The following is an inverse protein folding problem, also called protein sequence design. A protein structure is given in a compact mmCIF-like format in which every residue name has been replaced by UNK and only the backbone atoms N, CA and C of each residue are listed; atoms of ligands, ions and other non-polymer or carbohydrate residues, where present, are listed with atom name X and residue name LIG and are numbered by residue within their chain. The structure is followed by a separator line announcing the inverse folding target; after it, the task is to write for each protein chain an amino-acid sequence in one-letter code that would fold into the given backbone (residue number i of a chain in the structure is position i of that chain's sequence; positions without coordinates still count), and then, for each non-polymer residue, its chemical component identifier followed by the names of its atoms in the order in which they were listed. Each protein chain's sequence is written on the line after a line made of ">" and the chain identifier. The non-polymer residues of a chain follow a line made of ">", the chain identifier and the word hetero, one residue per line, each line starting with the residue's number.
data_IF_017366740217
#
_entry.id   IF_017366740217
#
_cell.length_a   1.000
_cell.length_b   1.000
_cell.length_c   1.000
_cell.angle_alpha   90.00
_cell.angle_beta   90.00
_cell.angle_gamma   90.00
#
_symmetry.space_group_name_H-M   'P 1'
#
loop_
_entity.id
_entity.type
_entity.pdbx_description
1 polymer ?
#
# COMPACT_ATOMS: atom_id res chain seq x y z
N UNK A 1 8.63 -1.05 26.14
CA UNK A 1 8.03 -2.32 26.89
C UNK A 1 7.74 -2.22 28.23
N UNK A 2 8.78 -2.12 29.48
CA UNK A 2 8.71 -2.74 30.68
C UNK A 2 8.32 -1.15 31.53
N UNK A 3 8.94 -0.37 30.99
CA UNK A 3 8.13 0.99 31.56
C UNK A 3 7.03 1.07 31.13
N UNK A 4 6.37 0.92 29.82
CA UNK A 4 4.73 1.42 29.71
C UNK A 4 4.16 0.11 30.21
N UNK A 5 4.61 -1.61 30.33
CA UNK A 5 3.74 -2.03 31.47
C UNK A 5 4.11 -1.76 32.84
N UNK A 6 5.26 -0.92 33.62
CA UNK A 6 4.95 -0.49 35.01
C UNK A 6 4.16 0.03 34.74
N UNK A 7 3.74 1.46 34.22
CA UNK A 7 2.80 2.67 34.12
C UNK A 7 1.50 1.93 33.74
N UNK A 8 0.87 1.01 33.13
CA UNK A 8 0.20 0.40 33.34
C UNK A 8 -0.30 -0.76 34.47
N UNK A 9 0.45 -1.15 34.58
CA UNK A 9 0.37 -2.01 36.56
C UNK A 9 -0.02 -0.83 37.57
N UNK A 10 0.59 0.44 37.27
CA UNK A 10 0.26 1.23 38.33
C UNK A 10 -1.08 2.16 38.11
N UNK A 11 -1.26 1.68 36.76
CA UNK A 11 -2.93 2.82 36.80
C UNK A 11 -3.91 1.91 37.01
N UNK A 12 -4.11 0.51 36.93
CA UNK A 12 -5.22 -0.61 36.29
C UNK A 12 -5.15 -1.73 37.29
N UNK A 13 -4.17 -1.15 38.25
CA UNK A 13 -3.16 -2.66 39.46
C UNK A 13 -3.45 -4.05 38.53
N UNK A 14 -3.69 -4.98 39.34
CA UNK A 14 -2.66 -6.12 38.93
C UNK A 14 -3.99 -6.99 38.41
N UNK A 15 -3.63 -6.85 36.80
CA UNK A 15 -5.15 -7.19 35.95
C UNK A 15 -4.66 -8.95 36.08
N UNK A 16 -5.77 -9.52 36.34
CA UNK A 16 -5.78 -11.08 36.56
C UNK A 16 -6.68 -11.26 35.13
N UNK A 17 -5.70 -12.08 34.35
CA UNK A 17 -6.66 -12.72 33.10
C UNK A 17 -7.78 -13.37 33.18
N UNK A 18 -9.02 -13.03 32.85
CA UNK A 18 -9.93 -13.79 32.33
C UNK A 18 -10.26 -14.50 31.62
N UNK A 19 -10.34 -15.57 31.27
CA UNK A 19 -10.82 -16.40 29.52
C UNK A 19 -12.04 -16.65 29.65
N UNK A 20 -12.95 -15.75 29.23
CA UNK A 20 -14.11 -16.11 28.50
C UNK A 20 -14.16 -16.25 26.90
N UNK A 21 -14.62 -17.42 26.88
CA UNK A 21 -14.93 -18.31 25.68
C UNK A 21 -15.57 -16.99 24.48
N UNK A 22 -16.54 -17.53 24.96
CA UNK A 22 -17.54 -16.54 24.33
C UNK A 22 -17.27 -14.76 23.66
N UNK A 23 -16.29 -14.56 24.71
CA UNK A 23 -15.94 -13.13 24.20
C UNK A 23 -14.90 -13.21 23.49
N UNK A 24 -13.89 -14.39 23.42
CA UNK A 24 -13.00 -14.58 22.56
C UNK A 24 -13.36 -14.86 21.24
N UNK A 25 -14.74 -16.11 21.03
CA UNK A 25 -14.76 -15.76 19.72
C UNK A 25 -15.53 -15.00 19.21
N UNK A 26 -15.89 -13.86 19.83
CA UNK A 26 -16.85 -12.97 19.21
C UNK A 26 -15.49 -11.80 18.42
N UNK A 27 -14.45 -11.75 19.35
CA UNK A 27 -13.23 -10.73 18.73
C UNK A 27 -12.89 -11.70 17.82
N UNK A 28 -12.63 -12.80 17.82
CA UNK A 28 -12.24 -13.88 16.55
C UNK A 28 -12.55 -13.18 15.39
N UNK A 29 -13.88 -13.57 15.21
CA UNK A 29 -14.85 -13.32 14.27
C UNK A 29 -15.02 -11.86 13.62
N UNK A 30 -15.09 -10.99 14.30
CA UNK A 30 -14.55 -9.50 14.38
C UNK A 30 -13.69 -9.18 13.94
N UNK A 31 -12.05 -9.65 14.33
CA UNK A 31 -11.63 -9.92 13.79
C UNK A 31 -10.98 -9.88 11.93
N UNK A 32 -11.37 -11.56 12.00
CA UNK A 32 -11.63 -12.05 10.60
C UNK A 32 -11.04 -11.79 9.37
N UNK A 33 -12.11 -10.64 9.05
CA UNK A 33 -12.48 -9.63 7.94
C UNK A 33 -10.91 -9.30 7.86
N UNK A 34 -10.19 -8.28 8.74
CA UNK A 34 -8.88 -7.49 9.25
C UNK A 34 -7.86 -8.25 8.49
N UNK A 35 -8.20 -9.67 9.44
CA UNK A 35 -7.07 -10.65 9.02
C UNK A 35 -6.71 -11.30 7.54
N UNK A 36 -7.79 -11.52 7.06
CA UNK A 36 -8.08 -11.90 5.71
C UNK A 36 -7.31 -10.85 4.73
N UNK A 37 -7.37 -9.37 4.98
CA UNK A 37 -7.37 -8.17 3.95
C UNK A 37 -6.24 -8.20 4.25
N UNK A 38 -5.22 -8.15 5.57
CA UNK A 38 -3.90 -8.14 5.77
C UNK A 38 -3.00 -9.61 5.05
N UNK A 39 -3.84 -10.59 5.49
CA UNK A 39 -2.88 -12.08 4.58
C UNK A 39 -3.25 -11.79 3.01
N UNK A 40 -3.96 -11.57 2.39
CA UNK A 40 -4.48 -10.94 0.79
C UNK A 40 -3.73 -9.96 0.62
N UNK A 41 -2.94 -8.97 1.34
CA UNK A 41 -1.85 -7.74 0.65
C UNK A 41 -0.93 -8.14 1.26
N UNK A 42 -0.68 -9.59 2.11
CA UNK A 42 0.99 -9.49 2.25
C UNK A 42 1.28 -11.24 1.33
N UNK A 43 0.54 -12.16 0.88
CA UNK A 43 0.42 -12.55 -0.24
C UNK A 43 0.71 -11.71 -1.73
N UNK A 44 0.09 -10.69 -1.99
CA UNK A 44 0.40 -9.34 -3.01
C UNK A 44 1.97 -9.13 -3.17
N UNK A 45 2.12 -8.57 -1.86
CA UNK A 45 3.90 -8.09 -1.75
C UNK A 45 4.62 -9.16 -1.93
N UNK A 46 4.36 -10.41 -1.33
CA UNK A 46 5.50 -11.46 -1.55
C UNK A 46 5.50 -12.54 -2.68
N UNK A 47 4.46 -12.39 -3.41
CA UNK A 47 4.34 -13.68 -4.73
C UNK A 47 5.24 -12.72 -5.75
N UNK A 48 5.62 -11.57 -5.84
CA UNK A 48 6.33 -10.93 -6.80
C UNK A 48 7.89 -11.43 -6.69
N UNK A 49 8.39 -11.79 -5.43
CA UNK A 49 9.71 -12.31 -5.46
C UNK A 49 10.21 -13.21 -5.40
N UNK A 50 8.69 -14.15 -4.96
CA UNK A 50 8.45 -16.09 -5.03
C UNK A 50 8.36 -16.22 -6.21
N UNK A 51 7.84 -15.61 -6.83
CA UNK A 51 7.28 -16.22 -8.54
C UNK A 51 8.69 -15.71 -9.35
N UNK A 52 9.38 -14.55 -9.34
CA UNK A 52 10.84 -14.10 -9.66
C UNK A 52 11.70 -15.54 -9.77
N UNK A 53 11.48 -15.96 -8.45
CA UNK A 53 12.24 -16.74 -8.34
C UNK A 53 12.27 -18.44 -8.71
N UNK A 54 10.98 -18.85 -8.89
CA UNK A 54 10.63 -20.10 -8.81
C UNK A 54 10.48 -19.81 -10.03
N UNK A 55 9.92 -18.94 -11.57
CA UNK A 55 10.11 -19.05 -13.33
C UNK A 55 11.05 -19.14 -13.85
N UNK A 56 12.10 -18.85 -13.32
CA UNK A 56 13.34 -17.96 -14.15
C UNK A 56 14.17 -19.41 -13.69
N UNK A 57 14.94 -19.78 -14.48
CA UNK A 57 16.25 -20.12 -14.98
C UNK A 57 17.72 -19.54 -13.46
N UNK A 58 17.41 -17.89 -13.26
CA UNK A 58 18.46 -17.67 -12.48
C UNK A 58 17.80 -16.81 -11.83
N UNK A 59 16.46 -17.19 -11.21
CA UNK A 59 16.03 -16.38 -10.12
C UNK A 59 15.97 -16.30 -8.58
N UNK A 60 17.11 -16.66 -8.59
CA UNK A 60 17.75 -16.22 -7.20
C UNK A 60 18.84 -14.20 -7.65
N UNK A 61 19.36 -14.54 -8.88
CA UNK A 61 19.70 -13.38 -9.26
C UNK A 61 18.38 -12.54 -9.78
N UNK A 62 17.57 -12.71 -10.51
CA UNK A 62 16.76 -11.84 -10.71
C UNK A 62 15.73 -11.45 -9.50
N UNK A 63 15.55 -12.09 -8.76
CA UNK A 63 14.81 -11.95 -7.35
C UNK A 63 15.92 -10.56 -6.51
N UNK A 64 17.28 -10.74 -6.57
CA UNK A 64 17.85 -9.73 -5.63
C UNK A 64 18.26 -8.79 -6.51
N UNK A 65 18.30 -8.45 -8.10
CA UNK A 65 17.75 -6.94 -8.65
C UNK A 65 16.19 -6.69 -8.15
N UNK A 66 15.54 -7.03 -8.06
CA UNK A 66 14.32 -6.99 -8.01
C UNK A 66 14.06 -6.16 -6.59
N UNK A 67 14.67 -6.73 -5.57
CA UNK A 67 15.21 -6.31 -4.11
C UNK A 67 15.71 -5.28 -3.98
N UNK A 68 16.43 -5.06 -4.47
CA UNK A 68 17.52 -3.66 -4.86
C UNK A 68 16.24 -2.63 -4.97
N UNK A 69 15.76 -2.49 -5.38
CA UNK A 69 14.27 -1.55 -5.87
C UNK A 69 13.50 -2.05 -4.96
N UNK A 70 13.11 -3.20 -4.70
CA UNK A 70 11.74 -3.19 -3.89
C UNK A 70 12.19 -2.37 -2.38
N UNK A 71 13.45 -2.54 -2.00
CA UNK A 71 14.12 -1.95 -0.66
C UNK A 71 13.92 -0.17 -0.59
N UNK A 72 14.03 0.25 -1.32
CA UNK A 72 13.55 1.91 -1.36
C UNK A 72 12.49 1.96 -1.80
N UNK A 73 11.48 1.51 -2.50
CA UNK A 73 10.27 1.16 -2.50
C UNK A 73 9.04 1.08 -1.02
N UNK A 74 9.79 -0.24 0.14
CA UNK A 74 9.34 -0.52 1.42
C UNK A 74 9.75 0.73 1.89
N UNK A 75 10.72 1.82 1.75
CA UNK A 75 11.14 2.60 2.78
C UNK A 75 10.47 3.84 2.35
N UNK A 76 10.40 4.20 1.19
CA UNK A 76 9.46 5.13 0.56
C UNK A 76 7.75 5.01 1.25
N UNK A 77 7.44 3.59 0.96
CA UNK A 77 6.04 3.48 1.21
C UNK A 77 5.36 3.54 3.21
N UNK A 78 6.65 3.40 3.72
CA UNK A 78 6.34 3.71 5.28
C UNK A 78 5.58 5.16 5.67
N UNK A 79 5.98 6.31 4.54
CA UNK A 79 5.39 7.56 5.21
C UNK A 79 4.48 7.64 4.46
N UNK A 80 3.68 6.53 3.45
CA UNK A 80 2.32 6.76 3.47
C UNK A 80 1.61 5.93 4.20
N UNK A 81 1.91 4.66 4.45
CA UNK A 81 1.66 3.90 5.80
C UNK A 81 1.01 4.38 7.00
N UNK A 82 2.77 5.59 7.48
CA UNK A 82 2.50 6.08 8.72
C UNK A 82 1.51 6.91 8.82
N UNK A 83 1.07 7.56 7.42
CA UNK A 83 0.35 8.93 7.20
C UNK A 83 -1.68 8.27 7.10
N UNK A 84 -1.60 6.82 6.90
CA UNK A 84 -2.82 5.94 7.34
C UNK A 84 -3.24 6.06 8.36
N UNK A 85 -1.91 5.70 9.48
CA UNK A 85 -2.20 5.33 10.41
C UNK A 85 -2.93 6.54 11.61
N UNK A 86 -2.65 7.56 11.13
CA UNK A 86 -3.29 8.86 11.65
C UNK A 86 -4.49 9.40 10.85
N UNK A 87 -4.73 9.38 9.94
CA UNK A 87 -5.94 9.25 9.51
C UNK A 87 -7.15 8.53 9.55
N UNK A 88 -6.92 6.81 10.11
CA UNK A 88 -7.77 6.23 10.60
C UNK A 88 -8.80 6.37 12.00
N UNK A 89 -7.82 7.21 12.40
CA UNK A 89 -8.94 7.49 13.97
C UNK A 89 -9.64 8.71 13.54
N UNK A 90 -8.94 9.50 12.63
CA UNK A 90 -9.77 11.02 12.63
C UNK A 90 -10.76 10.75 11.59
N UNK A 91 -10.85 9.51 10.46
CA UNK A 91 -11.94 9.12 9.90
C UNK A 91 -12.51 8.41 10.49
N UNK A 92 -12.46 7.87 11.10
CA UNK A 92 -13.58 6.80 12.38
C UNK A 92 -13.98 7.54 13.49
N UNK A 93 -13.71 9.39 13.88
CA UNK A 93 -14.17 9.64 14.46
C UNK A 93 -15.41 10.74 14.01
N UNK A 94 -15.16 11.09 12.24
CA UNK A 94 -15.39 11.86 11.66
C UNK A 94 -16.48 10.99 11.08
N UNK A 95 -16.77 9.71 10.71
CA UNK A 95 -17.92 8.99 10.54
C UNK A 95 -19.12 8.31 11.39
N UNK A 96 -18.28 8.17 12.77
CA UNK A 96 -18.70 8.25 14.01
C UNK A 96 -19.90 9.83 14.43
N UNK A 97 -19.55 10.70 14.16
CA UNK A 97 -19.75 11.72 14.59
C UNK A 97 -21.17 12.46 13.29
N UNK A 98 -20.79 11.43 12.34
CA UNK A 98 -21.99 11.82 10.87
C UNK A 98 -21.34 13.45 10.68
N UNK A 99 -20.11 13.66 10.58
CA UNK A 99 -19.21 14.81 10.06
C UNK A 99 -18.93 14.82 9.02
N UNK A 100 -18.97 15.88 7.75
CA UNK A 100 -18.84 15.87 6.66
C UNK A 100 -17.10 15.16 6.30
N UNK A 101 -16.98 14.25 5.96
CA UNK A 101 -15.23 13.73 5.74
C UNK A 101 -14.86 14.21 4.17
N UNK A 102 -14.99 14.64 3.37
CA UNK A 102 -14.83 15.38 2.24
C UNK A 102 -13.39 16.35 1.86
N UNK A 103 -13.24 17.56 2.86
CA UNK A 103 -12.20 18.47 3.50
C UNK A 103 -11.03 17.87 3.80
N UNK A 104 -11.29 16.91 4.08
CA UNK A 104 -10.11 15.53 4.65
C UNK A 104 -9.60 15.02 4.17
N UNK A 105 -10.80 14.34 3.47
CA UNK A 105 -10.42 13.20 2.48
C UNK A 105 -9.33 14.08 1.06
N UNK A 106 -9.85 15.45 0.62
CA UNK A 106 -9.20 16.22 0.16
C UNK A 106 -7.98 16.66 0.19
N UNK A 107 -7.99 17.22 1.16
CA UNK A 107 -6.43 18.09 2.07
C UNK A 107 -5.35 16.78 1.98
N UNK A 108 -6.02 15.29 2.69
CA UNK A 108 -5.04 14.12 2.89
C UNK A 108 -4.80 13.73 1.41
N UNK A 109 -5.28 13.85 0.80
CA UNK A 109 -5.23 13.11 -1.14
C UNK A 109 -3.95 14.08 -1.68
N UNK A 110 -3.83 15.53 -1.38
CA UNK A 110 -3.47 16.61 -2.39
C UNK A 110 -2.25 16.72 -1.33
N UNK A 111 -1.99 16.49 -0.37
CA UNK A 111 -0.72 16.39 0.56
C UNK A 111 0.29 15.19 0.41
N UNK A 112 -0.43 14.24 0.23
CA UNK A 112 -0.06 12.80 0.22
C UNK A 112 0.53 12.47 -1.49
N UNK A 113 -0.50 12.72 -2.13
CA UNK A 113 -0.81 12.67 -3.28
C UNK A 113 0.69 13.52 -4.18
N UNK A 114 0.44 14.92 -3.48
CA UNK A 114 1.33 15.81 -4.46
C UNK A 114 3.01 15.12 -4.44
N UNK A 115 3.31 14.72 -2.68
CA UNK A 115 4.29 14.55 -2.27
C UNK A 115 4.67 13.55 -3.00
N UNK A 116 4.02 12.32 -3.20
CA UNK A 116 4.27 10.97 -4.05
C UNK A 116 4.56 11.28 -5.08
N UNK A 117 4.20 11.86 -6.35
CA UNK A 117 4.32 12.60 -7.37
C UNK A 117 5.59 12.79 -7.45
N UNK A 118 5.81 14.04 -6.69
CA UNK A 118 7.46 14.34 -6.70
C UNK A 118 8.40 13.20 -6.20
N UNK A 119 8.38 12.47 -5.34
CA UNK A 119 9.33 11.10 -4.85
C UNK A 119 8.80 10.17 -6.43
N UNK A 120 8.03 9.97 -6.29
CA UNK A 120 7.85 8.62 -7.76
C UNK A 120 8.06 9.35 -8.98
N UNK A 121 8.09 10.07 -9.27
CA UNK A 121 9.05 10.83 -10.75
C UNK A 121 10.69 11.06 -10.50
N UNK A 122 11.02 11.90 -9.08
CA UNK A 122 12.27 12.14 -9.23
C UNK A 122 13.31 10.75 -9.00
N UNK A 123 12.28 9.73 -8.29
CA UNK A 123 13.12 8.51 -8.24
C UNK A 123 13.11 7.72 -9.24
N UNK A 124 11.77 7.81 -10.27
CA UNK A 124 11.76 7.00 -11.89
C UNK A 124 12.80 7.97 -12.91
N UNK A 125 12.94 9.35 -12.64
CA UNK A 125 14.36 9.84 -13.80
C UNK A 125 15.29 9.45 -13.63
N UNK A 126 15.73 9.53 -12.40
CA UNK A 126 17.02 9.38 -11.40
C UNK A 126 17.32 7.82 -10.88
N UNK A 127 16.44 7.11 -11.61
CA UNK A 127 16.05 5.15 -11.12
C UNK A 127 17.92 4.83 -11.44
N UNK A 128 18.76 5.04 -12.27
CA UNK A 128 20.41 4.51 -12.67
C UNK A 128 20.87 5.42 -11.45
N UNK A 129 20.62 6.18 -11.73
CA UNK A 129 21.95 7.09 -10.62
C UNK A 129 21.67 6.39 -8.94
N UNK A 130 21.01 6.32 -8.98
CA UNK A 130 20.25 5.96 -7.26
C UNK A 130 20.98 4.49 -7.39
N UNK A 131 20.61 3.45 -7.97
CA UNK A 131 20.92 2.24 -8.08
C UNK A 131 22.17 2.09 -8.02
N UNK A 132 23.01 2.65 -8.99
CA UNK A 132 24.41 3.12 -9.02
C UNK A 132 25.61 3.32 -7.99
N UNK A 133 24.81 4.29 -7.49
CA UNK A 133 25.68 4.90 -6.16
C UNK A 133 24.93 4.24 -4.98
N UNK A 134 23.96 3.75 -5.13
CA UNK A 134 23.47 2.79 -3.45
C UNK A 134 24.55 1.33 -3.54
N UNK A 135 24.42 0.57 -4.79
CA UNK A 135 25.00 -0.68 -5.19
C UNK A 135 25.64 -1.02 -5.89
N UNK A 136 26.69 0.18 -6.37
CA UNK A 136 28.07 -0.02 -6.99
C UNK A 136 27.62 -0.77 -8.58
N UNK A 137 26.60 -1.09 -8.86
CA UNK A 137 26.36 -2.26 -10.12
C UNK A 137 26.49 -1.56 -11.04
N UNK A 138 26.84 -2.28 -12.08
CA UNK A 138 27.32 -2.03 -13.38
C UNK A 138 26.71 -3.05 -14.87
N UNK A 139 27.01 -2.54 -15.95
CA UNK A 139 26.45 -2.90 -16.96
C UNK A 139 24.62 -3.17 -17.06
N UNK A 140 24.24 -4.56 -17.66
CA UNK A 140 23.16 -4.96 -17.82
C UNK A 140 22.43 -5.09 -16.43
N UNK A 141 23.38 -5.61 -15.24
CA UNK A 141 22.33 -5.85 -14.09
C UNK A 141 22.12 -4.01 -13.95
N UNK A 142 22.65 -3.20 -13.83
CA UNK A 142 22.12 -2.06 -13.53
C UNK A 142 21.19 -1.50 -14.05
N UNK A 143 20.67 -1.85 -15.50
CA UNK A 143 19.67 -1.42 -16.53
C UNK A 143 18.20 -1.99 -16.06
N UNK A 144 18.64 -3.70 -15.41
CA UNK A 144 17.65 -4.24 -15.06
C UNK A 144 16.87 -4.19 -13.47
N UNK A 145 17.89 -3.84 -12.93
CA UNK A 145 17.40 -3.15 -11.14
C UNK A 145 16.77 -1.67 -11.73
N UNK A 146 17.33 -1.10 -12.41
CA UNK A 146 17.38 0.47 -12.70
C UNK A 146 15.43 0.52 -13.16
N UNK A 147 15.48 -0.30 -14.13
CA UNK A 147 14.32 -0.50 -14.38
C UNK A 147 13.00 -0.80 -13.66
N UNK A 148 13.15 -1.95 -13.07
CA UNK A 148 12.48 -2.73 -11.85
C UNK A 148 12.26 -1.55 -10.83
N UNK A 149 13.16 -0.80 -10.38
CA UNK A 149 13.31 0.42 -9.41
C UNK A 149 12.04 1.29 -9.72
N UNK A 150 12.54 2.14 -11.24
CA UNK A 150 11.50 2.87 -11.24
C UNK A 150 10.39 2.51 -11.51
N UNK A 151 10.00 1.81 -12.12
CA UNK A 151 8.40 1.03 -12.41
C UNK A 151 7.92 1.03 -10.65
N UNK A 152 8.72 0.45 -9.50
CA UNK A 152 8.21 0.64 -7.75
C UNK A 152 7.92 1.68 -7.91
N UNK A 153 8.62 2.54 -8.32
CA UNK A 153 8.39 4.41 -7.52
C UNK A 153 7.18 4.65 -8.49
N UNK A 154 6.99 4.32 -9.56
CA UNK A 154 5.55 4.63 -9.93
C UNK A 154 4.15 4.38 -9.30
N UNK A 155 4.67 2.52 -8.96
CA UNK A 155 3.82 2.06 -7.86
C UNK A 155 3.34 3.05 -6.51
N UNK A 156 4.06 3.80 -6.11
CA UNK A 156 3.66 4.11 -5.08
C UNK A 156 3.25 5.48 -5.23
N UNK A 157 2.89 6.13 -6.15
CA UNK A 157 1.92 6.84 -6.49
C UNK A 157 0.33 6.40 -6.32
N UNK A 158 0.33 4.80 -6.80
CA UNK A 158 -1.19 4.61 -6.75
C UNK A 158 -1.37 4.40 -5.31
N UNK A 159 -0.47 3.62 -4.41
CA UNK A 159 -0.48 3.49 -3.43
C UNK A 159 -0.67 4.69 -2.52
N UNK A 160 -0.42 5.13 -2.29
CA UNK A 160 -0.84 6.80 -1.83
C UNK A 160 -2.40 6.84 -1.97
N UNK A 161 -2.93 6.95 -3.00
CA UNK A 161 -4.21 7.17 -3.53
C UNK A 161 -4.95 5.81 -2.57
N UNK A 162 -4.16 4.41 -2.59
CA UNK A 162 -4.74 3.34 -1.91
C UNK A 162 -4.78 3.33 0.17
N UNK A 163 -3.80 4.45 0.53
CA UNK A 163 -3.84 4.90 2.06
C UNK A 163 -4.37 5.33 2.24
N UNK A 164 -5.06 6.89 1.02
CA UNK A 164 -6.19 7.48 1.35
C UNK A 164 -7.50 6.65 1.80
N UNK A 165 -8.17 6.36 0.37
CA UNK A 165 -8.85 5.68 -0.21
C UNK A 165 -9.97 4.16 0.93
N UNK A 166 -8.57 3.76 1.06
CA UNK A 166 -8.36 2.23 1.92
C UNK A 166 -8.57 2.13 3.42
N UNK A 167 -7.98 3.60 3.55
CA UNK A 167 -7.88 3.66 5.28
C UNK A 167 -9.67 4.15 5.79
N UNK A 168 -9.88 5.31 4.86
CA UNK A 168 -11.77 5.61 4.76
C UNK A 168 -12.60 4.74 4.41
N UNK A 169 -12.33 3.56 3.87
CA UNK A 169 -13.71 2.59 3.63
C UNK A 169 -12.95 1.80 4.86
N UNK A 170 -11.77 1.41 5.55
CA UNK A 170 -11.65 0.79 6.86
C UNK A 170 -12.47 1.33 7.43
N UNK A 171 -11.82 2.60 7.93
CA UNK A 171 -12.99 3.35 9.10
C UNK A 171 -14.41 3.60 9.09
N UNK A 172 -14.76 3.09 7.67
CA UNK A 172 -16.06 2.77 7.16
C UNK A 172 -16.88 1.51 7.65
N UNK A 173 -15.82 0.79 7.89
CA UNK A 173 -16.03 -0.40 8.54
C UNK A 173 -16.40 -2.01 6.77
N UNK A 174 -16.12 -0.94 5.45
CA UNK A 174 -16.77 -1.42 4.58
C UNK A 174 -15.99 -2.49 4.22
N UNK A 175 -15.11 -3.88 5.05
CA UNK A 175 -14.01 -4.81 4.87
C UNK A 175 -14.59 -5.46 3.65
N UNK A 176 -15.80 -5.72 4.08
CA UNK A 176 -16.50 -7.10 2.87
C UNK A 176 -15.71 -6.52 1.50
N UNK A 177 -16.10 -4.86 0.76
CA UNK A 177 -15.58 -4.28 -0.21
C UNK A 177 -14.41 -4.42 -0.41
N UNK A 178 -13.62 -4.44 0.78
CA UNK A 178 -12.05 -4.00 0.35
C UNK A 178 -11.19 -5.70 0.23
N UNK A 179 -11.74 -6.75 0.82
CA UNK A 179 -11.35 -7.99 0.85
C UNK A 179 -11.62 -8.36 -0.10
N UNK A 180 -12.56 -8.42 -0.98
CA UNK A 180 -13.17 -9.04 -2.51
C UNK A 180 -12.27 -8.35 -3.33
N UNK A 181 -12.07 -7.06 -3.50
CA UNK A 181 -10.73 -6.02 -3.77
C UNK A 181 -9.62 -6.30 -3.87
N UNK A 182 -8.89 -6.64 -2.67
CA UNK A 182 -7.65 -7.19 -2.62
C UNK A 182 -7.77 -8.55 -2.98
N UNK A 183 -8.94 -9.67 -3.14
CA UNK A 183 -8.20 -10.70 -4.15
C UNK A 183 -8.46 -11.09 -5.22
N UNK A 184 -9.25 -9.84 -5.52
CA UNK A 184 -9.25 -9.69 -7.54
C UNK A 184 -8.05 -9.18 -7.67
N UNK A 185 -7.34 -8.02 -6.46
CA UNK A 185 -6.15 -7.40 -7.00
C UNK A 185 -5.12 -9.14 -7.11
N UNK A 186 -5.14 -9.83 -6.03
CA UNK A 186 -4.03 -10.79 -6.11
C UNK A 186 -4.22 -11.41 -7.25
N UNK A 187 -5.70 -12.13 -7.55
CA UNK A 187 -5.48 -12.86 -9.00
C UNK A 187 -4.85 -11.70 -10.43
N UNK A 188 -5.34 -11.00 -10.36
CA UNK A 188 -4.56 -9.97 -11.31
C UNK A 188 -3.62 -10.04 -10.92
N UNK A 189 -2.81 -9.52 -10.08
CA UNK A 189 -1.53 -9.64 -9.98
C UNK A 189 -0.35 -10.77 -10.49
N UNK A 190 -1.14 -12.39 -9.84
CA UNK A 190 -0.81 -13.10 -10.04
C UNK A 190 -0.48 -13.66 -11.39
N UNK A 191 -2.00 -13.47 -12.17
CA UNK A 191 -2.18 -13.49 -13.78
C UNK A 191 -1.05 -12.69 -14.50
N UNK A 192 -0.87 -11.50 -14.40
CA UNK A 192 0.31 -10.75 -14.36
C UNK A 192 1.67 -10.95 -14.83
N UNK A 193 1.93 -11.47 -13.55
CA UNK A 193 3.50 -12.29 -13.15
C UNK A 193 3.47 -13.41 -14.09
N UNK A 194 2.31 -14.65 -14.23
CA UNK A 194 2.64 -15.40 -14.77
C UNK A 194 2.82 -15.29 -16.30
N UNK A 195 2.50 -13.86 -16.79
CA UNK A 195 2.75 -13.27 -18.12
C UNK A 195 3.55 -12.46 -18.38
N UNK A 196 4.58 -11.88 -17.83
CA UNK A 196 5.02 -10.94 -17.73
C UNK A 196 6.63 -11.10 -16.58
N UNK A 197 6.74 -12.59 -15.98
CA UNK A 197 8.31 -12.56 -15.65
C UNK A 197 8.83 -13.23 -16.02
N UNK A 198 8.20 -14.48 -17.44
CA UNK A 198 9.49 -14.68 -18.48
C UNK A 198 9.91 -14.29 -19.26
N UNK A 199 8.89 -13.22 -19.71
CA UNK A 199 9.23 -12.62 -20.97
C UNK A 199 10.40 -11.34 -20.48
N UNK A 200 9.97 -10.62 -19.27
CA UNK A 200 10.86 -9.32 -19.06
C UNK A 200 11.73 -9.83 -17.06
N UNK A 201 11.39 -10.78 -16.66
CA UNK A 201 12.48 -10.83 -15.03
C UNK A 201 12.01 -10.14 -14.05
N UNK A 202 12.35 -9.67 -13.59
CA UNK A 202 12.50 -8.62 -12.53
C UNK A 202 11.79 -7.55 -12.39
N UNK A 203 11.62 -6.53 -14.05
CA UNK A 203 11.39 -5.52 -14.70
C UNK A 203 9.93 -6.07 -14.70
N UNK A 204 9.21 -7.11 -15.07
CA UNK A 204 7.72 -7.67 -15.49
C UNK A 204 6.92 -7.91 -14.51
N UNK A 205 7.80 -8.27 -13.07
CA UNK A 205 7.23 -7.75 -11.88
C UNK A 205 6.66 -6.85 -11.65
N UNK A 206 8.05 -5.63 -11.51
CA UNK A 206 7.42 -4.09 -11.22
C UNK A 206 6.41 -4.21 -11.78
N UNK A 207 5.82 -4.13 -13.50
CA UNK A 207 5.02 -3.56 -14.62
C UNK A 207 3.59 -4.70 -13.75
N UNK A 208 3.64 -5.39 -13.32
CA UNK A 208 2.44 -6.17 -12.82
C UNK A 208 1.99 -6.18 -11.50
N UNK A 209 2.65 -5.64 -10.39
CA UNK A 209 2.63 -4.53 -9.57
C UNK A 209 2.44 -3.12 -9.95
N UNK A 210 2.80 -2.65 -10.61
CA UNK A 210 2.53 -1.28 -10.77
C UNK A 210 0.96 -0.97 -11.57
N UNK A 211 0.50 -2.05 -12.89
CA UNK A 211 -1.08 -2.02 -13.32
C UNK A 211 -1.58 -2.29 -11.94
N UNK A 212 -1.59 -3.60 -11.45
CA UNK A 212 -2.67 -3.97 -10.01
C UNK A 212 -2.50 -2.69 -9.48
N UNK A 213 -1.54 -2.13 -8.65
CA UNK A 213 -2.02 -0.89 -7.72
C UNK A 213 -2.29 0.19 -8.60
N UNK A 214 -2.44 0.63 -9.85
CA UNK A 214 -3.13 1.04 -10.08
C UNK A 214 -4.78 0.99 -10.46
N UNK A 215 -5.08 -0.67 -10.70
CA UNK A 215 -6.50 -0.71 -11.04
C UNK A 215 -7.00 -1.02 -9.49
N UNK A 216 -6.61 -1.20 -8.59
CA UNK A 216 -6.91 -1.53 -6.77
C UNK A 216 -7.03 0.06 -6.48
N UNK A 217 -6.17 0.80 -6.79
CA UNK A 217 -6.53 2.72 -6.50
C UNK A 217 -7.76 3.01 -7.20
N UNK A 218 -7.94 3.07 -8.22
CA UNK A 218 -8.98 3.27 -9.13
C UNK A 218 -10.34 2.69 -8.47
N UNK A 219 -10.42 1.57 -8.32
CA UNK A 219 -11.48 0.73 -7.27
C UNK A 219 -11.40 0.97 -6.15
N UNK A 220 -10.45 1.31 -5.23
CA UNK A 220 -11.55 2.13 -3.87
C UNK A 220 -11.56 3.49 -3.89
N UNK A 221 -11.09 4.34 -4.75
CA UNK A 221 -11.89 5.74 -5.25
C UNK A 221 -13.32 5.34 -5.53
N UNK A 222 -13.51 4.82 -6.66
CA UNK A 222 -14.89 4.61 -7.05
C UNK A 222 -15.98 3.75 -6.28
N UNK A 223 -15.29 3.05 -5.14
CA UNK A 223 -16.01 2.49 -3.79
C UNK A 223 -16.21 3.44 -3.18
N UNK A 224 -15.09 4.23 -2.38
CA UNK A 224 -15.12 5.13 -1.13
C UNK A 224 -16.21 6.45 -1.72
N UNK A 225 -16.34 6.60 -3.35
CA UNK A 225 -17.25 7.76 -3.95
C UNK A 225 -18.83 6.91 -4.16
N UNK A 226 -19.01 5.91 -3.91
CA UNK A 226 -20.18 4.91 -3.82
C UNK A 226 -20.45 4.67 -2.79
N UNK A 227 -19.64 4.26 -2.01
CA UNK A 227 -20.50 3.84 -0.74
C UNK A 227 -20.99 5.00 0.33
N UNK A 228 -19.84 5.83 0.55
CA UNK A 228 -19.92 7.18 1.67
C UNK A 228 -20.72 8.23 0.44
N UNK A 229 -20.84 8.07 -0.60
CA UNK A 229 -22.10 9.80 -1.32
C UNK A 229 -20.65 10.52 -1.49
N UNK A 230 -19.50 10.56 -1.96
CA UNK A 230 -18.94 11.73 -1.40
C UNK A 230 -19.07 13.02 -2.58
N UNK A 231 -19.25 14.23 -2.12
CA UNK A 231 -19.57 14.67 -2.95
C UNK A 231 -18.05 15.30 -4.32
N UNK A 232 -17.55 15.34 -5.25
CA UNK A 232 -16.71 15.79 -6.08
C UNK A 232 -16.92 17.47 -6.03
N UNK A 233 -15.96 17.51 -5.32
CA UNK A 233 -15.57 19.16 -5.53
C UNK A 233 -14.10 19.34 -6.37
N UNK A 234 -15.00 19.73 -7.66
CA UNK A 234 -14.54 19.97 -9.37
C UNK A 234 -13.03 20.92 -8.97
N UNK A 235 -13.14 22.46 -8.52
CA UNK A 235 -12.54 23.15 -7.78
C UNK A 235 -11.11 22.73 -7.22
N UNK A 236 -11.57 21.37 -6.42
CA UNK A 236 -10.08 21.11 -5.41
C UNK A 236 -9.51 20.03 -6.31
N UNK A 237 -9.99 19.25 -7.19
CA UNK A 237 -9.55 18.41 -7.90
C UNK A 237 -8.51 19.07 -8.96
N UNK A 238 -9.14 20.55 -9.89
CA UNK A 238 -8.32 21.30 -10.73
C UNK A 238 -7.18 21.70 -9.84
N UNK A 239 -7.27 22.06 -8.74
CA UNK A 239 -5.94 22.91 -7.83
C UNK A 239 -4.99 21.95 -7.46
N UNK A 240 -5.41 20.50 -7.56
CA UNK A 240 -4.38 19.55 -7.05
C UNK A 240 -3.32 19.21 -8.59
N UNK A 241 -3.84 19.33 -9.55
CA UNK A 241 -3.36 19.03 -10.93
C UNK A 241 -2.80 20.61 -11.45
N UNK A 242 -3.15 21.81 -10.98
CA UNK A 242 -2.49 22.89 -10.82
C UNK A 242 -1.03 23.61 -10.45
N UNK A 243 -1.16 22.39 -9.22
CA UNK A 243 0.33 22.81 -8.32
C UNK A 243 1.29 22.00 -9.10
N UNK A 244 1.28 21.25 -9.87
CA UNK A 244 2.22 20.06 -10.77
C UNK A 244 2.94 20.87 -12.23
N UNK A 245 1.59 21.47 -12.35
CA UNK A 245 2.38 23.05 -13.74
C UNK A 245 3.08 24.17 -13.15
#
# INVERSE_FOLDING_TARGET
>A
AIVAGLLVLRQTGIIRPKFDMAFSITILKQSLPYALLILLMMIYYRSDSVMIERMLPNGARESAIYAQGFRFFEAVNMIGFLFAGLLLPIFSKMLKAKEPVEKMVYLSFKILFSGAIVIGLTCFVLSKEIIEWRYQTSGVELTQASNAFGMLMLCFISICTTYIFGTLLTANGSLKSLNYMAFGGVILNISLNLYLIPTHGAYGAAIASMITQVGTAAVQVILSFKILRLKIEWKSVLQTFSFVS
#
